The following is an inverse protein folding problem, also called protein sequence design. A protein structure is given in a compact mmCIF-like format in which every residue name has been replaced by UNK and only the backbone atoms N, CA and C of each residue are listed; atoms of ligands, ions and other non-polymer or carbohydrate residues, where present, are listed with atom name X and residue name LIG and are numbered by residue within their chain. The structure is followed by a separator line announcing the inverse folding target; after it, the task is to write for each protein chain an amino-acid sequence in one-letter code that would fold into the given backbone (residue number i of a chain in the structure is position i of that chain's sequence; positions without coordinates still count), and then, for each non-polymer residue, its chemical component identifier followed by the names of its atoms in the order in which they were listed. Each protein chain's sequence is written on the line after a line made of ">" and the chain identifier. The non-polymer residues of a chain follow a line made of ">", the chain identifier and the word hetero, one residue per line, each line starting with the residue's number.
data_IF_114527290721
#
_entry.id   IF_114527290721
#
_cell.length_a   1.000
_cell.length_b   1.000
_cell.length_c   1.000
_cell.angle_alpha   90.00
_cell.angle_beta   90.00
_cell.angle_gamma   90.00
#
_symmetry.space_group_name_H-M   'P 1'
#
loop_
_entity.id
_entity.type
_entity.pdbx_description
1 polymer ?
#
# COMPACT_ATOMS: atom_id res chain seq x y z
N UNK A 1 16.40 7.91 19.06
CA UNK A 1 17.33 9.23 18.29
C UNK A 1 17.50 8.94 16.97
N UNK A 2 16.86 9.24 15.89
CA UNK A 2 17.44 9.42 14.22
C UNK A 2 18.42 9.89 13.74
N UNK A 3 18.83 8.97 13.41
CA UNK A 3 21.03 9.84 12.71
C UNK A 3 20.28 9.96 11.40
N UNK A 4 20.80 10.97 11.14
CA UNK A 4 20.59 11.70 10.02
C UNK A 4 22.17 11.36 9.22
N UNK A 5 21.80 10.29 8.29
CA UNK A 5 22.94 9.96 7.24
C UNK A 5 22.88 11.15 6.63
N UNK A 6 24.30 12.31 6.22
CA UNK A 6 24.23 12.99 4.54
C UNK A 6 25.50 12.30 3.93
N UNK A 7 25.05 12.05 2.88
CA UNK A 7 26.13 11.33 1.76
C UNK A 7 26.99 12.71 1.50
N UNK A 8 28.07 12.84 1.21
CA UNK A 8 28.41 14.10 1.04
C UNK A 8 29.11 13.51 -1.03
N UNK A 9 28.53 14.67 -2.18
CA UNK A 9 29.27 14.33 -2.57
C UNK A 9 30.64 14.26 -3.38
N UNK A 10 31.39 13.64 -2.11
CA UNK A 10 33.33 13.18 -2.47
C UNK A 10 33.27 12.24 -1.54
N UNK A 11 34.28 11.90 -1.76
CA UNK A 11 34.83 10.45 -1.41
C UNK A 11 35.81 11.16 0.18
N UNK A 12 35.48 10.83 1.56
CA UNK A 12 36.10 11.35 2.39
C UNK A 12 37.24 9.77 3.00
N UNK A 13 38.10 10.04 2.72
CA UNK A 13 39.33 9.20 3.14
C UNK A 13 39.99 9.47 4.72
N UNK A 14 39.34 9.03 5.77
CA UNK A 14 39.31 9.14 7.00
C UNK A 14 39.29 7.82 7.46
N UNK A 15 40.08 7.25 7.90
CA UNK A 15 40.39 5.49 8.49
C UNK A 15 39.69 5.69 10.17
N UNK A 16 39.65 7.08 10.53
CA UNK A 16 38.78 6.94 11.57
C UNK A 16 37.37 7.11 11.59
N UNK A 17 37.01 7.24 10.58
CA UNK A 17 35.55 7.22 11.11
C UNK A 17 34.96 5.93 10.76
N UNK A 18 33.52 5.91 11.42
CA UNK A 18 33.30 4.07 11.14
C UNK A 18 32.63 3.98 9.77
N UNK A 19 32.97 2.89 9.55
CA UNK A 19 32.73 2.46 8.12
C UNK A 19 31.12 1.48 8.36
N UNK A 20 30.19 2.49 7.67
CA UNK A 20 28.59 1.80 7.32
C UNK A 20 29.24 0.87 7.16
N UNK A 21 28.36 -0.07 8.30
CA UNK A 21 28.68 -1.85 7.01
C UNK A 21 27.12 -2.13 5.87
N UNK A 22 27.68 -2.96 5.05
CA UNK A 22 26.40 -3.08 4.03
C UNK A 22 24.65 -3.16 4.89
N UNK A 23 24.84 -3.83 6.22
CA UNK A 23 22.93 -3.89 6.68
C UNK A 23 23.02 -2.09 6.63
N UNK A 24 23.89 -1.04 7.24
CA UNK A 24 23.50 0.13 7.57
C UNK A 24 22.90 0.66 6.33
N UNK A 25 23.60 0.20 5.04
CA UNK A 25 23.18 1.38 3.66
C UNK A 25 21.90 0.44 3.76
N UNK A 26 21.59 -0.75 3.60
CA UNK A 26 19.91 -1.70 3.34
C UNK A 26 19.18 -0.70 4.11
N UNK A 27 19.36 -0.32 5.29
CA UNK A 27 18.42 0.16 6.25
C UNK A 27 18.17 1.60 5.94
N UNK A 28 18.94 2.52 4.97
CA UNK A 28 18.80 3.30 4.79
C UNK A 28 18.05 3.22 3.02
N UNK A 29 18.32 2.72 2.33
CA UNK A 29 17.58 2.15 1.38
C UNK A 29 16.31 2.02 1.42
N UNK A 30 15.58 0.93 2.60
CA UNK A 30 14.63 0.35 2.80
C UNK A 30 13.99 1.74 3.84
N UNK A 31 14.54 2.85 4.11
CA UNK A 31 13.68 3.68 4.96
C UNK A 31 12.12 4.29 4.07
N UNK A 32 11.33 4.33 5.12
CA UNK A 32 10.60 5.49 4.54
C UNK A 32 9.44 6.25 5.57
N UNK A 33 10.17 7.38 5.28
CA UNK A 33 9.82 8.80 6.16
C UNK A 33 8.27 8.99 6.90
N UNK A 34 8.29 9.18 7.77
CA UNK A 34 6.92 9.44 8.33
C UNK A 34 5.92 8.47 8.05
N UNK A 35 6.31 7.06 7.49
CA UNK A 35 5.06 6.00 7.47
C UNK A 35 4.83 5.90 8.89
N UNK A 36 3.81 5.40 9.39
CA UNK A 36 3.30 4.93 10.91
C UNK A 36 3.45 3.42 10.47
N UNK A 37 3.60 2.90 9.46
CA UNK A 37 3.88 1.69 9.15
C UNK A 37 4.63 1.04 7.87
N UNK A 38 5.67 0.41 7.67
CA UNK A 38 6.38 -0.26 6.58
C UNK A 38 6.72 -1.51 6.56
N UNK A 39 6.72 -2.08 5.71
CA UNK A 39 6.70 -3.76 5.50
C UNK A 39 6.90 -3.81 4.25
N UNK A 40 8.46 -4.58 3.59
CA UNK A 40 8.69 -5.18 2.66
C UNK A 40 8.51 -6.60 2.93
N UNK A 41 7.44 -7.46 2.25
CA UNK A 41 7.08 -8.72 2.46
C UNK A 41 7.78 -9.04 1.72
N UNK A 42 8.26 -10.22 1.93
CA UNK A 42 9.16 -11.55 1.24
C UNK A 42 9.04 -12.91 1.79
N UNK A 43 9.99 -13.80 2.20
CA UNK A 43 9.73 -15.31 2.19
C UNK A 43 9.47 -15.81 3.08
N UNK A 44 8.91 -15.08 4.11
CA UNK A 44 8.10 -15.58 5.46
C UNK A 44 7.30 -14.68 6.23
N UNK A 45 7.12 -15.06 7.28
CA UNK A 45 6.38 -14.38 8.38
C UNK A 45 7.19 -13.18 9.22
N UNK A 46 8.66 -13.47 9.13
CA UNK A 46 9.17 -12.19 10.14
C UNK A 46 9.36 -11.01 8.70
N UNK A 47 8.64 -11.26 7.64
CA UNK A 47 8.42 -9.70 6.98
C UNK A 47 7.20 -9.28 7.17
N UNK A 48 6.30 -9.65 8.41
CA UNK A 48 5.05 -8.97 8.58
C UNK A 48 5.35 -8.41 9.97
N UNK A 49 6.47 -7.86 9.80
CA UNK A 49 7.83 -7.17 11.00
C UNK A 49 8.04 -5.55 10.30
N UNK A 50 7.66 -4.58 10.99
CA UNK A 50 7.70 -3.34 10.43
C UNK A 50 9.11 -3.11 10.28
N UNK A 51 9.83 -2.68 9.85
CA UNK A 51 11.16 -2.49 9.12
C UNK A 51 11.68 -1.13 9.97
N UNK A 52 10.73 0.07 10.48
CA UNK A 52 11.28 1.04 10.80
C UNK A 52 10.87 1.09 12.58
N UNK A 53 10.00 0.69 13.21
CA UNK A 53 9.03 0.90 14.27
C UNK A 53 8.92 -0.64 15.10
N UNK A 54 8.94 -1.77 14.40
CA UNK A 54 8.65 -3.13 14.94
C UNK A 54 7.61 -3.10 15.48
N UNK A 55 6.56 -2.54 14.53
CA UNK A 55 4.82 -3.04 14.42
C UNK A 55 4.70 -4.18 13.70
N UNK A 56 3.99 -4.74 13.86
CA UNK A 56 3.66 -6.04 13.85
C UNK A 56 2.14 -6.26 12.86
N UNK A 57 2.05 -7.22 11.84
CA UNK A 57 0.89 -7.23 10.81
C UNK A 57 0.43 -8.85 11.67
N UNK A 58 -1.06 -8.98 12.01
CA UNK A 58 -1.69 -10.07 12.74
C UNK A 58 -2.11 -10.56 11.45
N UNK A 59 -2.47 -11.81 11.40
CA UNK A 59 -3.12 -12.67 10.88
C UNK A 59 -4.68 -12.82 11.09
N UNK A 60 -5.75 -12.47 10.19
CA UNK A 60 -6.92 -12.20 9.82
C UNK A 60 -7.18 -13.44 8.78
N UNK A 61 -8.24 -14.65 9.58
CA UNK A 61 -8.88 -15.47 8.54
C UNK A 61 -7.31 -16.44 7.86
N UNK A 62 -8.32 -16.60 6.86
CA UNK A 62 -6.63 -17.62 6.16
C UNK A 62 -5.40 -16.85 5.72
N UNK A 63 -4.54 -18.25 6.14
CA UNK A 63 -3.18 -18.06 6.83
C UNK A 63 -2.85 -17.50 5.19
N UNK A 64 -1.81 -17.05 4.95
CA UNK A 64 -1.72 -16.25 3.84
C UNK A 64 -0.19 -17.08 3.62
N UNK A 65 0.51 -16.97 2.18
CA UNK A 65 1.40 -17.97 1.47
C UNK A 65 2.14 -16.52 1.30
N UNK A 66 3.54 -17.07 1.44
CA UNK A 66 5.05 -16.58 1.10
C UNK A 66 5.67 -16.99 0.05
N UNK A 67 6.33 -15.80 -0.34
CA UNK A 67 7.35 -15.95 -1.68
C UNK A 67 8.82 -15.09 -1.48
N UNK A 68 9.45 -15.24 -2.66
CA UNK A 68 10.77 -14.07 -2.85
C UNK A 68 9.73 -12.94 -3.10
N UNK A 69 9.26 -12.84 -3.60
CA UNK A 69 8.71 -11.07 -4.13
C UNK A 69 7.60 -10.76 -3.61
N UNK A 70 6.78 -11.65 -2.58
CA UNK A 70 5.79 -10.78 -1.64
C UNK A 70 5.01 -12.00 -0.79
N UNK A 71 4.07 -11.51 -0.18
CA UNK A 71 2.97 -12.37 1.00
C UNK A 71 1.69 -12.45 -0.36
N UNK A 72 1.11 -13.38 -0.42
CA UNK A 72 -0.05 -13.58 -1.01
C UNK A 72 -1.36 -14.20 0.01
N UNK A 73 -2.11 -12.77 0.36
CA UNK A 73 -3.23 -13.17 0.81
C UNK A 73 -4.24 -13.92 0.31
N UNK A 74 -4.78 -14.66 0.87
CA UNK A 74 -6.10 -15.43 0.02
C UNK A 74 -7.22 -14.66 -0.15
N UNK A 75 -7.66 -14.92 -0.71
CA UNK A 75 -9.25 -14.39 -1.35
C UNK A 75 -9.96 -14.76 -0.37
N UNK A 76 -11.25 -13.95 -0.41
CA UNK A 76 -12.67 -13.39 0.44
C UNK A 76 -12.60 -13.14 1.77
N UNK A 77 -13.90 -13.08 2.35
CA UNK A 77 -13.88 -12.24 3.51
C UNK A 77 -13.22 -12.73 4.78
N UNK A 78 -12.32 -11.98 5.32
CA UNK A 78 -11.76 -11.90 6.72
C UNK A 78 -10.14 -12.61 6.47
N UNK A 79 -9.82 -12.13 5.39
CA UNK A 79 -8.25 -12.90 5.03
C UNK A 79 -7.72 -11.70 4.41
N UNK A 80 -6.73 -11.38 5.34
CA UNK A 80 -5.62 -10.13 5.30
C UNK A 80 -4.97 -10.70 6.39
N UNK A 81 -3.56 -9.28 6.80
CA UNK A 81 -3.21 -8.79 7.34
C UNK A 81 -3.30 -7.65 7.95
N UNK A 82 -3.66 -7.94 9.75
CA UNK A 82 -4.48 -6.53 10.06
C UNK A 82 -3.29 -5.96 10.95
N UNK A 83 -2.98 -4.62 11.02
CA UNK A 83 -2.56 -3.60 11.80
C UNK A 83 -2.96 -3.27 12.87
N UNK A 84 -2.31 -2.57 13.92
CA UNK A 84 -3.17 -1.78 14.86
C UNK A 84 -3.65 -0.23 14.42
N UNK A 85 -3.21 0.19 13.22
CA UNK A 85 -3.85 1.12 12.92
C UNK A 85 -5.31 1.49 13.09
N UNK A 86 -5.89 2.18 13.72
CA UNK A 86 -7.57 2.77 13.58
C UNK A 86 -7.32 3.24 12.73
N UNK A 87 -9.35 3.37 12.38
CA UNK A 87 -9.28 4.65 11.40
C UNK A 87 -9.58 6.08 11.31
N UNK A 88 -9.04 6.89 11.16
CA UNK A 88 -9.34 8.53 11.33
C UNK A 88 -9.33 9.40 10.10
N UNK A 89 -9.99 10.34 10.62
CA UNK A 89 -9.89 11.59 9.21
C UNK A 89 -8.99 11.66 8.43
N UNK A 90 -7.87 11.47 8.45
CA UNK A 90 -6.92 11.71 7.45
C UNK A 90 -6.08 10.40 7.44
N UNK A 91 -5.76 9.66 6.42
CA UNK A 91 -4.72 7.86 6.15
C UNK A 91 -4.18 7.99 5.08
N UNK A 92 -3.23 7.52 4.83
CA UNK A 92 -3.02 7.10 3.13
C UNK A 92 -2.42 5.83 3.34
N UNK A 93 -3.04 5.01 2.20
CA UNK A 93 -2.19 3.52 2.25
C UNK A 93 -1.71 3.40 0.69
N UNK A 94 -0.23 2.86 0.82
CA UNK A 94 0.33 2.46 -0.59
C UNK A 94 0.82 1.01 -0.67
N UNK A 95 0.68 0.54 -1.72
CA UNK A 95 1.64 -0.48 -1.87
C UNK A 95 1.66 -1.16 -3.15
N UNK A 96 2.66 -2.31 -3.29
CA UNK A 96 3.39 -2.58 -4.22
C UNK A 96 2.26 -3.81 -4.49
N UNK A 97 1.56 -4.38 -5.72
CA UNK A 97 0.95 -5.27 -5.45
C UNK A 97 1.18 -6.27 -6.86
N UNK A 98 1.33 -7.52 -7.14
CA UNK A 98 1.54 -8.20 -8.30
C UNK A 98 -0.42 -8.20 -8.90
N UNK A 99 -0.82 -7.97 -10.16
CA UNK A 99 -1.90 -7.84 -10.71
C UNK A 99 -2.27 -9.59 -10.69
N UNK A 100 -3.54 -9.48 -9.96
CA UNK A 100 -4.18 -10.81 -9.74
C UNK A 100 -4.23 -11.33 -11.36
N UNK A 101 -4.69 -12.74 -11.38
CA UNK A 101 -6.06 -13.02 -12.29
C UNK A 101 -7.39 -12.47 -12.59
N UNK A 102 -8.31 -11.67 -12.78
CA UNK A 102 -8.94 -11.51 -12.69
C UNK A 102 -10.52 -11.75 -13.46
N UNK A 103 -9.97 -12.97 -14.50
CA UNK A 103 -10.97 -13.31 -15.15
C UNK A 103 -12.49 -13.75 -14.86
N UNK A 104 -12.55 -13.99 -13.68
CA UNK A 104 -13.78 -14.47 -13.00
C UNK A 104 -14.42 -13.46 -12.08
N UNK A 105 -13.85 -12.61 -11.71
CA UNK A 105 -13.97 -11.80 -10.59
C UNK A 105 -13.17 -10.39 -10.70
N UNK A 106 -13.62 -9.29 -10.19
CA UNK A 106 -13.78 -7.70 -10.94
C UNK A 106 -12.84 -7.27 -10.19
N UNK A 107 -12.31 -7.63 -8.74
CA UNK A 107 -10.82 -7.17 -8.05
C UNK A 107 -10.19 -8.02 -7.01
N UNK A 108 -9.81 -7.25 -5.87
CA UNK A 108 -9.13 -7.71 -4.78
C UNK A 108 -8.75 -6.59 -4.34
N UNK A 109 -9.35 -6.05 -2.81
CA UNK A 109 -9.12 -5.64 -1.85
C UNK A 109 -7.44 -5.23 -1.72
N UNK A 110 -6.70 -4.82 -1.80
CA UNK A 110 -5.55 -4.29 -1.14
C UNK A 110 -4.70 -3.77 -0.02
N UNK A 111 -5.52 -2.37 0.32
CA UNK A 111 -5.63 -2.24 1.61
C UNK A 111 -6.64 -1.16 2.12
N UNK A 112 -7.10 -1.15 3.30
CA UNK A 112 -7.60 -0.16 3.78
C UNK A 112 -8.90 -1.57 4.69
N UNK A 113 -10.22 -0.73 5.25
CA UNK A 113 -11.03 -1.62 6.82
C UNK A 113 -12.08 -1.20 5.65
N UNK A 114 -12.22 -1.00 4.70
CA UNK A 114 -14.14 -0.73 4.15
C UNK A 114 -14.48 -2.12 4.44
N UNK A 115 -16.08 -1.79 5.42
CA UNK A 115 -16.82 -2.75 5.78
C UNK A 115 -17.69 -2.96 4.34
N UNK A 116 -19.02 -3.51 4.76
CA UNK A 116 -20.33 -2.88 4.25
C UNK A 116 -21.13 -1.95 4.00
N UNK A 117 -21.06 -0.87 5.15
CA UNK A 117 -21.39 0.46 5.57
C UNK A 117 -20.33 1.61 6.36
N UNK A 118 -19.44 1.16 5.96
CA UNK A 118 -18.04 2.05 6.99
C UNK A 118 -17.25 1.72 6.32
N UNK A 119 -15.83 2.88 6.43
CA UNK A 119 -14.37 2.76 6.80
C UNK A 119 -14.22 2.94 4.80
N UNK A 120 -13.33 2.70 4.47
CA UNK A 120 -12.58 2.90 3.13
C UNK A 120 -11.33 2.02 2.93
N UNK A 121 -11.35 1.81 1.73
CA UNK A 121 -10.36 0.71 0.87
C UNK A 121 -9.91 1.01 -0.13
N UNK A 122 -8.70 0.77 -0.78
CA UNK A 122 -7.97 0.82 -1.87
C UNK A 122 -8.35 -0.63 -2.74
N UNK A 123 -8.90 -0.72 -4.15
CA UNK A 123 -9.03 -1.73 -5.06
C UNK A 123 -8.26 -1.53 -5.87
N UNK A 124 -7.24 -3.16 -6.48
CA UNK A 124 -7.24 -3.72 -7.88
C UNK A 124 -8.65 -3.42 -8.40
N UNK A 125 -8.71 -3.69 -9.88
CA UNK A 125 -10.27 -4.26 -9.94
C UNK A 125 -9.56 -3.81 -11.55
N UNK A 126 -10.51 -4.86 -12.05
CA UNK A 126 -10.74 -4.76 -14.13
C UNK A 126 -11.88 -4.43 -14.51
N UNK A 127 -11.96 -3.72 -15.16
CA UNK A 127 -13.70 -3.48 -15.77
C UNK A 127 -12.69 -3.09 -17.51
N UNK A 128 -14.57 -3.59 -18.42
CA UNK A 128 -13.68 -3.67 -19.95
C UNK A 128 -12.59 -4.17 -20.12
N UNK A 129 -11.86 -5.21 -19.79
CA UNK A 129 -10.46 -6.21 -19.65
C UNK A 129 -9.57 -5.29 -19.44
N UNK A 130 -9.33 -4.24 -18.89
CA UNK A 130 -8.34 -2.70 -18.38
C UNK A 130 -8.41 -3.19 -16.91
N UNK A 131 -7.57 -3.17 -16.14
CA UNK A 131 -6.68 -2.87 -14.79
C UNK A 131 -6.57 -1.63 -14.35
N UNK A 132 -7.05 -1.81 -13.32
CA UNK A 132 -6.90 -0.04 -12.68
C UNK A 132 -6.70 0.18 -11.00
N UNK A 133 -7.07 1.25 -10.70
CA UNK A 133 -7.20 1.31 -9.37
C UNK A 133 -9.07 1.86 -9.11
N UNK A 134 -9.51 0.99 -7.49
CA UNK A 134 -11.17 1.45 -7.49
C UNK A 134 -11.00 1.73 -6.04
N UNK A 135 -10.90 3.24 -5.62
CA UNK A 135 -11.22 3.35 -4.12
C UNK A 135 -12.51 3.21 -3.81
N UNK A 136 -13.14 2.87 -2.41
CA UNK A 136 -14.36 2.37 -2.05
C UNK A 136 -14.41 3.40 -0.78
N UNK A 137 -15.43 4.23 -0.60
CA UNK A 137 -15.56 5.16 0.70
C UNK A 137 -16.77 5.12 0.86
N UNK A 138 -16.87 4.19 2.10
CA UNK A 138 -18.46 4.25 2.73
C UNK A 138 -19.08 5.71 3.20
N UNK A 139 -19.77 6.06 2.72
CA UNK A 139 -20.72 7.48 2.96
C UNK A 139 -20.19 8.23 1.83
N UNK A 140 -18.97 8.53 1.58
CA UNK A 140 -18.67 9.14 0.43
C UNK A 140 -19.14 8.87 -0.63
N UNK A 141 -19.54 9.59 -1.49
CA UNK A 141 -20.08 10.42 -3.45
C UNK A 141 -19.32 10.58 -4.32
N UNK A 142 -19.65 10.25 -5.68
CA UNK A 142 -18.87 11.01 -6.72
C UNK A 142 -17.32 10.03 -6.64
N UNK A 143 -16.86 9.46 -5.66
CA UNK A 143 -15.97 8.56 -5.67
C UNK A 143 -15.83 7.31 -7.15
N UNK A 144 -14.74 7.37 -7.61
CA UNK A 144 -15.19 6.23 -8.77
C UNK A 144 -13.84 5.80 -9.21
N UNK A 145 -13.63 4.78 -9.81
CA UNK A 145 -12.64 4.09 -10.20
C UNK A 145 -12.08 4.44 -11.27
N UNK A 146 -10.30 4.22 -11.89
CA UNK A 146 -9.85 4.33 -12.95
C UNK A 146 -9.05 3.07 -13.40
N UNK A 147 -9.27 2.87 -15.16
CA UNK A 147 -8.57 2.03 -15.53
C UNK A 147 -7.48 2.12 -16.65
N UNK A 148 -6.66 1.62 -17.19
CA UNK A 148 -5.89 1.57 -17.85
C UNK A 148 -5.16 1.05 -18.80
N UNK A 149 -4.91 1.06 -20.33
CA UNK A 149 -4.24 0.00 -21.06
C UNK A 149 -2.65 -0.01 -20.76
N UNK A 150 -2.39 -1.61 -21.17
CA UNK A 150 -0.79 -1.77 -21.63
C UNK A 150 -0.62 -2.83 -19.88
N UNK A 151 -1.58 -3.34 -19.21
CA UNK A 151 -1.45 -3.53 -18.16
C UNK A 151 -1.90 -5.28 -17.65
N UNK A 152 -0.87 -6.26 -18.10
CA UNK A 152 -1.39 -7.70 -17.72
C UNK A 152 -1.35 -8.28 -16.44
N UNK A 153 -1.81 -9.39 -16.17
CA UNK A 153 -1.72 -10.61 -15.19
C UNK A 153 0.03 -10.43 -14.83
N UNK A 154 0.41 -10.43 -13.90
CA UNK A 154 1.75 -10.71 -13.03
C UNK A 154 2.71 -9.42 -13.39
N UNK A 155 2.36 -8.09 -13.96
CA UNK A 155 2.85 -6.99 -13.94
C UNK A 155 2.84 -6.33 -12.32
N UNK A 156 3.86 -5.95 -11.52
CA UNK A 156 3.68 -5.32 -10.73
C UNK A 156 3.45 -3.14 -10.94
N UNK A 157 2.76 -3.25 -9.96
CA UNK A 157 2.26 -1.70 -9.74
C UNK A 157 2.10 -1.07 -8.50
N UNK A 158 2.49 0.05 -8.64
CA UNK A 158 2.37 0.67 -7.02
C UNK A 158 0.78 1.63 -7.12
N UNK A 159 0.51 1.17 -6.22
CA UNK A 159 -0.96 1.98 -5.89
C UNK A 159 -1.27 2.74 -4.79
N UNK A 160 -1.44 3.90 -4.36
CA UNK A 160 -2.21 4.55 -3.26
C UNK A 160 -3.30 5.16 -3.64
N UNK A 161 -3.91 5.44 -2.41
CA UNK A 161 -4.95 6.44 -1.89
C UNK A 161 -4.48 6.72 -0.61
N UNK A 162 -5.27 8.39 -0.07
CA UNK A 162 -5.27 9.45 0.42
C UNK A 162 -6.53 10.21 0.63
N UNK A 163 -6.93 10.13 1.76
CA UNK A 163 -8.01 10.40 2.73
C UNK A 163 -8.05 11.31 3.59
N UNK A 164 -8.51 12.59 3.37
CA UNK A 164 -9.13 13.56 4.57
C UNK A 164 -10.50 13.74 4.51
N UNK A 165 -10.99 14.10 5.36
CA UNK A 165 -11.89 14.76 6.05
C UNK A 165 -11.62 16.23 6.54
N UNK A 166 -10.85 16.78 6.80
CA UNK A 166 -9.95 18.21 7.67
C UNK A 166 -10.50 19.27 6.57
N UNK A 167 -11.34 19.58 6.63
CA UNK A 167 -11.63 21.33 5.48
C UNK A 167 -12.57 20.67 4.42
N UNK A 168 -12.20 19.69 3.56
CA UNK A 168 -12.47 18.67 2.77
C UNK A 168 -13.10 17.34 2.65
N UNK A 169 -14.04 16.45 2.08
CA UNK A 169 -14.11 14.95 2.12
C UNK A 169 -13.00 14.97 0.69
N UNK A 170 -11.44 15.09 0.75
CA UNK A 170 -10.87 14.81 -0.09
C UNK A 170 -10.21 13.34 -0.07
N UNK A 171 -10.11 12.87 -1.66
CA UNK A 171 -9.42 11.57 -1.68
C UNK A 171 -8.26 11.75 -3.56
N UNK A 172 -7.26 11.40 -2.75
CA UNK A 172 -5.94 11.17 -3.75
C UNK A 172 -5.87 10.27 -4.03
N UNK A 173 -6.17 10.22 -5.30
CA UNK A 173 -5.83 8.59 -6.16
C UNK A 173 -4.30 8.43 -6.92
N UNK A 174 -3.49 7.46 -6.89
CA UNK A 174 -2.28 7.62 -7.81
C UNK A 174 -2.10 6.01 -7.85
N UNK A 175 -1.97 5.71 -9.17
CA UNK A 175 -1.45 4.42 -9.79
C UNK A 175 0.08 5.04 -10.76
N UNK A 176 1.06 3.97 -10.22
CA UNK A 176 2.08 4.37 -10.85
C UNK A 176 2.38 4.84 -12.43
N UNK A 177 2.71 5.65 -12.51
CA UNK A 177 3.50 6.76 -13.74
C UNK A 177 2.15 6.50 -14.87
N UNK A 178 0.80 6.43 -14.33
CA UNK A 178 -0.52 6.41 -14.99
C UNK A 178 -1.85 7.51 -14.53
N UNK A 179 -1.94 7.42 -13.34
CA UNK A 179 -2.63 8.44 -12.65
C UNK A 179 -2.32 9.17 -11.06
N UNK A 180 -2.49 10.23 -11.39
CA UNK A 180 -2.10 10.86 -10.10
C UNK A 180 -3.31 12.19 -10.29
N UNK A 181 -4.97 12.08 -9.01
CA UNK A 181 -5.14 13.07 -9.21
C UNK A 181 -6.23 13.07 -8.05
N UNK A 182 -7.34 14.06 -7.79
CA UNK A 182 -7.90 14.51 -6.70
C UNK A 182 -9.50 14.18 -6.97
N UNK A 183 -9.91 13.63 -6.02
CA UNK A 183 -11.40 14.02 -6.01
C UNK A 183 -12.36 14.77 -4.94
N UNK A 184 -13.22 15.16 -4.93
CA UNK A 184 -13.79 15.43 -3.83
C UNK A 184 -15.14 14.80 -3.95
N UNK A 185 -15.67 14.49 -2.75
CA UNK A 185 -16.25 13.74 -2.21
C UNK A 185 -17.83 14.99 -1.41
N UNK A 186 -18.85 15.00 -2.08
CA UNK A 186 -19.79 15.84 -1.18
C UNK A 186 -20.01 15.56 -0.24
N UNK A 187 -19.70 13.97 0.52
CA UNK A 187 -20.40 13.72 1.42
C UNK A 187 -18.89 13.08 2.38
N UNK A 188 -18.59 13.03 4.20
CA UNK A 188 -17.48 12.51 4.65
C UNK A 188 -18.11 11.20 4.83
N UNK A 189 -16.62 9.86 4.53
CA UNK A 189 -16.56 8.80 4.95
C UNK A 189 -17.33 8.35 6.33
N UNK A 190 -18.23 7.45 6.66
CA UNK A 190 -18.75 6.43 7.99
C UNK A 190 -17.78 5.70 7.90
N UNK A 191 -17.00 6.26 9.76
CA UNK A 191 -16.01 5.72 10.23
C UNK A 191 -16.08 4.15 10.64
N UNK A 192 -15.43 3.40 10.85
CA UNK A 192 -14.81 2.38 10.44
C UNK A 192 -14.53 1.70 12.33
N UNK A 193 -15.25 0.85 13.37
CA UNK A 193 -14.48 -0.05 13.61
C UNK A 193 -13.12 -1.09 13.75
N UNK A 194 -13.08 -1.64 12.33
CA UNK A 194 -12.13 -1.96 11.97
C UNK A 194 -10.99 -1.47 11.92
N UNK A 195 -9.39 -1.87 11.92
CA UNK A 195 -8.34 -1.33 11.91
C UNK A 195 -7.69 -1.38 10.23
N UNK A 196 -7.03 -0.43 10.09
CA UNK A 196 -6.25 -0.80 8.85
C UNK A 196 -5.53 -2.51 8.76
N UNK A 197 -6.17 -2.70 7.61
CA UNK A 197 -5.48 -4.24 6.88
C UNK A 197 -4.62 -3.83 5.46
N UNK A 198 -3.71 -5.09 4.82
CA UNK A 198 -3.59 -5.36 3.47
C UNK A 198 -4.64 -6.62 3.57
N UNK A 199 -4.92 -6.42 1.93
CA UNK A 199 -6.38 -7.85 1.84
C UNK A 199 -7.77 -7.10 2.48
N UNK A 200 -8.62 -8.47 2.76
CA UNK A 200 -9.67 -8.25 2.94
C UNK A 200 -10.02 -8.65 3.94
N UNK A 201 -10.65 -7.65 4.95
CA UNK A 201 -10.87 -7.96 6.31
C UNK A 201 -12.48 -7.98 6.63
N UNK A 202 -13.75 -6.85 6.14
CA UNK A 202 -14.83 -6.72 6.12
C UNK A 202 -15.93 -6.62 5.01
N UNK A 203 -15.06 -6.45 3.91
CA UNK A 203 -15.90 -6.40 2.71
C UNK A 203 -16.47 -7.69 2.20
N UNK A 204 -17.23 -7.76 2.55
CA UNK A 204 -18.25 -8.97 2.05
C UNK A 204 -18.62 -9.38 0.58
N UNK A 205 -18.07 -8.46 -0.53
CA UNK A 205 -18.55 -8.93 -1.99
C UNK A 205 -18.01 -9.54 -2.54
N UNK A 206 -18.47 -10.65 -2.79
CA UNK A 206 -18.11 -11.99 -3.69
C UNK A 206 -17.90 -11.76 -5.10
N UNK A 207 -17.35 -10.43 -5.14
CA UNK A 207 -16.44 -10.19 -6.93
C UNK A 207 -15.62 -9.83 -6.63
N UNK A 208 -15.21 -9.12 -5.43
CA UNK A 208 -13.81 -8.19 -5.13
C UNK A 208 -12.96 -8.99 -4.15
N UNK A 209 -12.35 -10.23 -4.18
CA UNK A 209 -11.60 -11.10 -3.44
C UNK A 209 -10.93 -11.74 -4.00
N UNK A 210 -10.37 -11.25 -5.03
CA UNK A 210 -9.20 -12.28 -5.49
C UNK A 210 -7.97 -12.17 -4.67
N UNK A 211 -7.22 -13.61 -4.88
CA UNK A 211 -6.14 -13.55 -3.99
C UNK A 211 -5.22 -12.67 -4.40
N UNK A 212 -4.50 -12.06 -3.86
CA UNK A 212 -3.73 -10.93 -3.98
C UNK A 212 -2.03 -10.99 -3.84
N UNK A 213 -1.15 -11.22 -4.37
CA UNK A 213 -0.01 -10.86 -3.99
C UNK A 213 0.85 -9.43 -3.50
N UNK A 214 0.87 -8.90 -2.38
CA UNK A 214 1.82 -7.99 -2.23
C UNK A 214 3.06 -7.64 -1.72
N UNK A 215 4.35 -6.93 -2.23
CA UNK A 215 5.44 -6.78 -2.24
C UNK A 215 5.62 -6.05 -1.33
N UNK A 216 5.07 -4.95 -1.36
CA UNK A 216 5.51 -3.41 -0.27
C UNK A 216 3.82 -3.08 0.79
N UNK A 217 3.87 -2.42 1.73
CA UNK A 217 2.77 -2.04 1.93
C UNK A 217 3.55 -0.67 3.15
N UNK A 218 2.83 0.67 3.05
CA UNK A 218 3.07 1.53 3.30
C UNK A 218 1.88 1.77 3.82
N UNK A 219 1.96 2.08 5.58
CA UNK A 219 0.51 3.11 6.33
C UNK A 219 1.02 4.51 6.71
N UNK A 220 0.38 5.24 6.57
CA UNK A 220 0.38 6.95 7.11
C UNK A 220 -0.59 6.88 7.55
N UNK A 221 -0.92 7.46 9.02
CA UNK A 221 -1.94 8.34 9.94
C UNK A 221 -2.25 9.22 9.52
N UNK A 222 -1.14 10.40 8.69
CA UNK A 222 -1.98 11.40 7.85
C UNK A 222 -2.25 11.18 6.35
N UNK A 223 -3.09 12.51 5.57
CA UNK A 223 -3.20 12.58 4.28
C UNK A 223 -1.59 13.00 3.55
N UNK A 224 -1.59 12.15 2.52
CA UNK A 224 -0.55 12.66 2.11
C UNK A 224 -1.01 13.69 0.41
N UNK A 225 -0.18 14.68 0.43
CA UNK A 225 -0.73 15.29 -0.88
C UNK A 225 -0.21 14.18 -2.18
N UNK A 226 -0.19 14.47 -3.43
CA UNK A 226 -0.04 13.44 -4.55
C UNK A 226 1.37 13.91 -4.89
N UNK A 227 1.87 14.87 -4.83
CA UNK A 227 3.79 15.25 -4.78
C UNK A 227 4.09 14.18 -3.87
N UNK A 228 3.39 14.00 -2.35
CA UNK A 228 4.44 13.55 -1.12
C UNK A 228 4.08 11.71 -1.89
N UNK A 229 3.17 11.10 -1.94
CA UNK A 229 2.71 10.13 -3.36
C UNK A 229 3.88 9.49 -3.99
N UNK A 230 4.20 10.57 -4.89
CA UNK A 230 5.05 10.62 -5.95
C UNK A 230 6.33 10.22 -5.68
N UNK A 231 6.53 11.33 -4.51
CA UNK A 231 7.77 10.75 -3.91
C UNK A 231 8.24 9.32 -3.27
N UNK A 232 7.06 8.56 -2.77
CA UNK A 232 6.98 7.07 -1.98
C UNK A 232 6.87 6.71 -3.49
N UNK A 233 6.33 6.44 -4.49
CA UNK A 233 6.28 5.59 -5.55
C UNK A 233 7.61 5.73 -6.30
N UNK A 234 8.75 6.60 -6.47
CA UNK A 234 10.07 6.90 -6.63
C UNK A 234 10.86 6.10 -5.79
N UNK A 235 10.44 6.17 -4.44
CA UNK A 235 11.65 4.96 -3.28
C UNK A 235 10.88 3.64 -3.82
N UNK A 236 10.15 3.71 -3.63
CA UNK A 236 9.05 2.08 -3.87
C UNK A 236 9.99 1.82 -4.94
N UNK A 237 9.80 1.81 -6.05
CA UNK A 237 9.96 1.39 -7.24
C UNK A 237 11.94 0.86 -7.44
N UNK A 238 12.36 2.06 -6.57
CA UNK A 238 13.90 1.81 -6.59
C UNK A 238 14.44 0.75 -5.54
N UNK A 239 13.88 0.65 -4.40
CA UNK A 239 13.57 -0.51 -3.55
C UNK A 239 12.80 -2.00 -4.08
N UNK A 240 12.02 -1.88 -5.00
CA UNK A 240 11.46 -2.55 -5.46
C UNK A 240 12.64 -3.36 -7.04
N UNK A 241 13.15 -2.66 -7.14
CA UNK A 241 14.73 -2.87 -8.62
C UNK A 241 15.57 -3.41 -7.59
N UNK A 242 16.30 -3.31 -6.40
CA UNK A 242 17.20 -4.26 -5.74
C UNK A 242 16.63 -5.28 -5.56
N UNK A 243 15.22 -5.86 -5.50
CA UNK A 243 14.55 -7.03 -5.18
C UNK A 243 14.33 -7.61 -6.82
N UNK A 244 15.21 -7.35 -7.69
CA UNK A 244 14.15 -7.76 -9.46
C UNK A 244 13.21 -7.39 -9.82
N UNK A 245 11.98 -6.70 -8.75
CA UNK A 245 10.54 -5.86 -9.11
C UNK A 245 10.73 -5.15 -10.16
N UNK A 246 10.23 -5.30 -11.34
CA UNK A 246 10.00 -4.04 -12.05
C UNK A 246 8.41 -3.71 -11.57
N UNK A 247 8.10 -2.12 -11.34
CA UNK A 247 7.21 -1.98 -11.15
C UNK A 247 6.98 -0.88 -12.47
N UNK A 248 5.42 -1.19 -13.14
CA UNK A 248 4.82 -0.35 -14.16
C UNK A 248 4.26 0.61 -14.21
#
# INVERSE_FOLDING_TARGET
>A
MASIFTMLPFAVSNAALPQLAATDYELLVNYEPDAWGYWNFGTSSASLVDLTQGKVLTLAGTAPTYNSTGVVVAGGLNSGLLSDLADGTERTLCAVVKLPDLSTLNGSNVAGNVGDSSGFSMFVHKSSGQYGILPIVRGGTGITGDTFTGLAVGNYVFLAISYTQTGSNKLNKFFGGKLSSSITSATAKTASAVKMAFGNIAYSSSTYHAPLEISEGILYDRALSLAEIAAVYARSKTRMATRGITVV
#
